data_IF_281744979932
#
_entry.id   IF_281744979932
#
_cell.length_a   1.000
_cell.length_b   1.000
_cell.length_c   1.000
_cell.angle_alpha   90.00
_cell.angle_beta   90.00
_cell.angle_gamma   90.00
#
_symmetry.space_group_name_H-M   'P 1'
#
loop_
_entity.id
_entity.type
_entity.pdbx_description
1 polymer ?
#
# COMPACT_ATOMS: atom_id res chain seq x y z
N UNK A 1 8.18 -32.79 23.24
CA UNK A 1 9.29 -32.19 23.58
C UNK A 1 9.38 -32.08 21.78
N UNK A 2 9.02 -30.81 21.04
CA UNK A 2 9.90 -30.56 19.73
C UNK A 2 10.72 -31.00 19.18
N UNK A 3 10.79 -31.62 17.97
CA UNK A 3 11.43 -31.87 17.34
C UNK A 3 13.10 -30.93 16.86
N UNK A 4 14.58 -30.89 17.64
CA UNK A 4 15.63 -29.87 17.21
C UNK A 4 15.45 -28.88 16.22
N UNK A 5 15.08 -29.43 15.10
CA UNK A 5 14.83 -29.01 13.85
C UNK A 5 13.93 -27.38 14.11
N UNK A 6 12.77 -27.86 15.04
CA UNK A 6 11.52 -27.11 15.08
C UNK A 6 11.83 -25.20 16.18
N UNK A 7 13.36 -25.55 16.82
CA UNK A 7 13.70 -24.32 17.66
C UNK A 7 14.65 -23.36 16.99
N UNK A 8 13.80 -22.53 16.71
CA UNK A 8 14.19 -21.24 16.06
C UNK A 8 14.66 -19.98 17.14
N UNK A 9 16.13 -19.65 16.51
CA UNK A 9 16.77 -18.66 17.75
C UNK A 9 15.91 -17.19 17.58
N UNK A 10 15.46 -17.22 18.88
CA UNK A 10 14.28 -15.58 19.12
C UNK A 10 15.64 -14.32 18.78
N UNK A 11 15.17 -13.71 18.26
CA UNK A 11 15.62 -12.11 18.30
C UNK A 11 15.82 -11.25 19.31
N UNK A 12 16.43 -10.68 19.58
CA UNK A 12 17.08 -10.02 21.19
C UNK A 12 15.32 -8.94 20.86
N UNK A 13 15.27 -8.46 22.40
CA UNK A 13 13.76 -7.18 22.62
C UNK A 13 14.12 -6.18 22.34
N UNK A 14 15.55 -5.65 21.29
CA UNK A 14 15.56 -4.47 20.91
C UNK A 14 14.65 -4.61 19.24
N UNK A 15 14.74 -5.69 18.77
CA UNK A 15 14.25 -6.03 17.61
C UNK A 15 12.14 -6.25 17.56
N UNK A 16 11.57 -5.77 18.98
CA UNK A 16 10.72 -5.55 19.21
C UNK A 16 9.84 -4.53 17.92
N UNK A 17 8.98 -5.02 17.31
CA UNK A 17 8.20 -4.16 16.45
C UNK A 17 9.01 -3.71 15.20
N UNK A 18 9.81 -3.76 15.00
CA UNK A 18 10.79 -3.17 14.18
C UNK A 18 10.01 -2.74 12.52
N UNK A 19 10.18 -1.67 11.99
CA UNK A 19 9.55 -0.84 11.65
C UNK A 19 10.76 -2.14 9.40
N UNK A 20 11.40 -2.08 9.81
CA UNK A 20 12.09 -3.29 8.47
C UNK A 20 12.49 -4.90 9.13
N UNK A 21 11.66 -5.66 8.56
CA UNK A 21 12.08 -6.81 8.88
C UNK A 21 13.46 -7.74 8.30
N UNK A 22 13.77 -7.11 7.48
CA UNK A 22 15.54 -6.97 6.85
C UNK A 22 17.01 -6.71 7.85
N UNK A 23 16.16 -5.85 9.05
CA UNK A 23 17.15 -5.43 10.03
C UNK A 23 16.94 -6.56 11.13
N UNK A 24 16.17 -7.68 11.06
CA UNK A 24 16.16 -8.33 12.04
C UNK A 24 17.53 -9.64 12.27
N UNK A 25 18.57 -9.84 12.98
CA UNK A 25 19.63 -10.80 13.33
C UNK A 25 19.06 -12.00 12.75
N UNK A 26 18.24 -12.53 13.26
CA UNK A 26 17.66 -13.67 13.20
C UNK A 26 16.47 -14.12 11.82
N UNK A 27 16.32 -14.33 10.68
CA UNK A 27 14.80 -14.01 9.84
C UNK A 27 14.77 -15.41 9.71
N UNK A 28 13.82 -15.77 10.78
CA UNK A 28 12.80 -16.72 10.66
C UNK A 28 11.81 -16.97 10.94
N UNK A 29 10.83 -17.85 10.25
CA UNK A 29 9.57 -17.41 10.10
C UNK A 29 8.67 -17.65 10.91
N UNK A 30 9.24 -18.16 12.31
CA UNK A 30 8.42 -17.88 13.81
C UNK A 30 8.70 -16.33 13.97
N UNK A 31 10.09 -15.47 13.81
CA UNK A 31 10.38 -13.76 14.27
C UNK A 31 9.26 -12.98 13.21
N UNK A 32 9.12 -13.41 11.96
CA UNK A 32 8.55 -12.83 10.93
C UNK A 32 7.11 -12.52 11.51
N UNK A 33 6.43 -14.26 12.23
CA UNK A 33 5.27 -13.99 12.46
C UNK A 33 4.98 -13.26 13.74
N UNK A 34 5.90 -13.39 14.79
CA UNK A 34 5.85 -12.68 16.02
C UNK A 34 5.43 -10.71 15.87
N UNK A 35 6.68 -10.62 15.03
CA UNK A 35 6.73 -8.89 14.87
C UNK A 35 5.29 -8.54 14.10
N UNK A 36 5.27 -9.11 13.41
CA UNK A 36 3.78 -9.11 12.57
C UNK A 36 2.57 -8.95 13.34
N UNK A 37 2.33 -10.09 14.28
CA UNK A 37 1.38 -10.06 15.37
C UNK A 37 1.39 -8.59 16.31
N UNK A 38 3.01 -7.99 16.42
CA UNK A 38 2.43 -7.64 17.85
C UNK A 38 2.52 -5.91 17.05
N UNK A 39 3.15 -5.90 15.70
CA UNK A 39 2.54 -4.91 14.57
C UNK A 39 0.95 -4.12 14.83
N UNK A 40 0.49 -5.60 14.45
CA UNK A 40 -1.17 -5.98 14.07
C UNK A 40 -1.40 -5.40 15.12
N UNK A 41 -1.27 -6.08 16.64
CA UNK A 41 -1.93 -6.07 18.10
C UNK A 41 -2.00 -4.13 17.81
N UNK A 42 -1.12 -3.32 17.86
CA UNK A 42 -0.86 -1.79 17.81
C UNK A 42 -1.29 -1.37 16.59
N UNK A 43 -2.40 -2.07 15.58
CA UNK A 43 -2.45 -1.37 14.75
C UNK A 43 -2.02 -0.54 13.49
N UNK A 44 -0.55 -0.72 13.79
CA UNK A 44 0.30 -0.69 12.64
C UNK A 44 0.19 -1.84 11.58
N UNK A 45 -0.33 -1.69 10.50
CA UNK A 45 -0.93 -2.77 9.24
C UNK A 45 0.60 -2.87 8.08
N UNK A 46 1.20 -1.73 8.39
CA UNK A 46 2.36 -1.80 7.33
C UNK A 46 3.35 -2.08 7.92
N UNK A 47 4.43 -2.80 7.42
CA UNK A 47 5.46 -3.47 7.78
C UNK A 47 6.73 -3.39 6.48
N UNK A 48 8.14 -3.22 6.57
CA UNK A 48 8.95 -3.22 5.52
C UNK A 48 9.50 -4.58 5.63
N UNK A 49 10.15 -5.54 4.60
CA UNK A 49 10.65 -6.41 4.49
C UNK A 49 11.94 -6.03 3.23
N UNK A 50 13.06 -5.72 3.56
CA UNK A 50 13.88 -5.14 2.60
C UNK A 50 13.29 -4.37 1.29
N UNK A 51 13.34 -4.98 0.41
CA UNK A 51 12.67 -4.20 -0.85
C UNK A 51 10.71 -4.11 -0.96
N UNK A 52 10.35 -4.77 -0.29
CA UNK A 52 9.06 -5.32 0.10
C UNK A 52 8.07 -4.58 0.92
N UNK A 53 6.58 -4.17 0.86
CA UNK A 53 6.05 -4.12 2.28
C UNK A 53 5.27 -4.58 2.08
N UNK A 54 5.24 -5.56 3.63
CA UNK A 54 4.10 -6.25 3.63
C UNK A 54 3.06 -5.71 4.39
N UNK A 55 1.76 -6.14 4.20
CA UNK A 55 0.15 -5.58 4.78
C UNK A 55 -0.47 -6.19 4.94
N UNK A 56 -0.95 -6.43 6.56
CA UNK A 56 -1.74 -7.16 7.01
C UNK A 56 -3.18 -6.57 7.02
N UNK A 57 -4.55 -6.95 6.43
CA UNK A 57 -5.86 -6.83 6.63
C UNK A 57 -6.38 -6.42 7.57
N UNK A 58 -6.31 -4.66 8.60
CA UNK A 58 -7.69 -4.73 9.81
C UNK A 58 -8.60 -5.17 9.62
N UNK A 59 -9.44 -5.73 8.82
CA UNK A 59 -10.42 -5.40 8.48
C UNK A 59 -11.76 -4.20 9.64
N UNK A 60 -10.66 -2.94 9.59
CA UNK A 60 -11.49 -2.00 10.11
C UNK A 60 -11.08 -0.66 9.63
N UNK A 61 -12.17 0.47 9.82
CA UNK A 61 -11.89 1.59 9.06
C UNK A 61 -10.55 2.25 9.61
N UNK A 62 -9.04 2.69 9.17
CA UNK A 62 -8.30 3.27 10.04
C UNK A 62 -7.96 4.54 9.23
N UNK A 63 -7.85 5.50 10.43
CA UNK A 63 -7.71 7.18 9.50
C UNK A 63 -6.49 7.02 8.74
N UNK A 64 -5.23 6.10 8.61
CA UNK A 64 -4.25 5.95 7.52
C UNK A 64 -4.17 6.50 6.27
N UNK A 65 -5.22 6.64 6.09
CA UNK A 65 -5.85 6.95 4.61
C UNK A 65 -5.89 8.58 4.37
N UNK A 66 -5.90 9.41 5.36
CA UNK A 66 -6.54 10.43 5.01
C UNK A 66 -5.42 11.48 4.17
N UNK A 67 -5.57 12.40 4.07
CA UNK A 67 -5.25 13.78 2.87
C UNK A 67 -4.32 14.31 3.65
N UNK A 68 -4.19 14.29 5.38
CA UNK A 68 -2.62 14.54 6.56
C UNK A 68 -2.05 14.28 5.67
N UNK A 69 -2.38 12.36 5.92
CA UNK A 69 -1.50 11.85 5.87
C UNK A 69 -0.55 11.61 4.54
N UNK A 70 -1.36 11.75 3.26
CA UNK A 70 -0.73 12.17 2.38
C UNK A 70 -0.04 13.06 1.74
N UNK A 71 -0.46 14.24 2.07
CA UNK A 71 0.36 15.57 2.16
C UNK A 71 1.71 15.02 3.37
N UNK A 72 1.90 14.61 3.87
CA UNK A 72 3.04 14.01 5.03
C UNK A 72 3.92 12.82 4.97
N UNK A 73 3.48 12.28 3.59
CA UNK A 73 4.46 11.32 2.85
C UNK A 73 5.06 11.82 1.82
N UNK A 74 4.41 12.53 1.14
CA UNK A 74 5.02 12.98 0.04
C UNK A 74 6.48 14.06 0.38
N UNK A 75 7.52 13.51 -0.75
CA UNK A 75 8.75 13.65 -0.82
C UNK A 75 9.68 13.64 0.21
N UNK A 76 9.05 12.26 1.08
CA UNK A 76 9.86 11.53 2.42
C UNK A 76 10.86 10.31 2.07
N UNK A 77 11.59 10.78 2.75
CA UNK A 77 12.31 9.40 2.26
C UNK A 77 11.90 8.23 2.97
N UNK A 78 11.94 7.10 2.98
CA UNK A 78 11.96 5.67 3.34
C UNK A 78 12.46 5.62 5.11
N UNK A 79 13.53 6.30 5.13
CA UNK A 79 14.12 6.15 6.33
C UNK A 79 13.11 7.12 7.53
N UNK A 80 12.65 8.63 6.79
CA UNK A 80 11.84 9.48 7.32
C UNK A 80 10.96 9.74 7.63
N UNK A 81 9.39 8.49 7.14
CA UNK A 81 8.73 8.19 7.69
C UNK A 81 8.54 6.49 7.85
N UNK A 82 7.19 6.60 8.84
CA UNK A 82 7.04 4.68 9.02
C UNK A 82 6.62 3.93 7.91
N UNK A 83 6.81 3.42 8.25
CA UNK A 83 6.25 2.19 6.60
C UNK A 83 5.04 2.69 6.18
N UNK A 84 4.62 2.43 5.17
CA UNK A 84 2.99 2.91 4.49
C UNK A 84 3.51 2.38 3.58
N UNK A 85 2.37 2.69 2.23
CA UNK A 85 1.76 2.36 0.86
C UNK A 85 2.01 3.58 0.24
N UNK A 86 2.14 4.26 0.70
CA UNK A 86 2.11 6.02 0.31
C UNK A 86 3.64 6.22 0.34
N UNK A 87 4.04 5.73 1.30
CA UNK A 87 5.83 5.68 0.85
C UNK A 87 6.20 5.31 -0.79
N UNK A 88 6.05 4.06 -0.37
CA UNK A 88 5.98 2.91 -1.52
C UNK A 88 5.82 3.82 -3.02
N UNK A 89 4.49 4.34 -3.23
CA UNK A 89 4.37 5.30 -4.17
C UNK A 89 4.54 6.27 -4.41
N UNK A 90 5.34 7.20 -3.36
CA UNK A 90 6.40 8.50 -3.58
C UNK A 90 7.35 7.74 -3.98
N UNK A 91 8.47 6.88 -3.50
CA UNK A 91 9.42 6.54 -3.73
C UNK A 91 9.87 5.91 -5.66
N UNK A 92 8.39 5.38 -5.62
CA UNK A 92 8.38 4.90 -6.96
C UNK A 92 8.00 5.83 -8.14
N UNK A 93 7.34 7.55 -7.85
CA UNK A 93 7.04 8.33 -8.60
C UNK A 93 8.53 9.48 -8.62
N UNK A 94 9.58 9.04 -7.36
CA UNK A 94 10.37 9.93 -7.37
C UNK A 94 11.87 8.99 -8.18
N UNK A 95 12.08 7.98 -8.07
CA UNK A 95 12.14 7.15 -9.12
C UNK A 95 12.34 7.19 -10.60
N UNK A 96 10.87 7.54 -10.92
CA UNK A 96 10.89 7.47 -12.32
C UNK A 96 11.36 8.74 -12.88
N UNK A 97 11.03 9.87 -12.26
CA UNK A 97 11.32 11.43 -12.39
C UNK A 97 13.15 11.64 -12.17
N UNK A 98 13.67 10.80 -11.22
CA UNK A 98 14.98 10.63 -11.38
C UNK A 98 15.55 9.96 -12.37
N UNK A 99 15.42 9.02 -12.71
CA UNK A 99 16.07 7.77 -13.65
C UNK A 99 15.53 7.96 -14.81
N UNK A 100 14.36 8.41 -15.11
CA UNK A 100 13.74 8.54 -16.27
C UNK A 100 13.35 7.12 -16.62
N UNK A 101 13.19 6.02 -15.79
CA UNK A 101 12.60 4.85 -16.25
C UNK A 101 10.92 4.77 -15.63
N UNK A 102 10.39 3.78 -16.27
CA UNK A 102 8.68 3.51 -15.83
C UNK A 102 8.86 2.55 -14.92
N UNK A 103 8.21 3.00 -13.65
CA UNK A 103 8.32 2.29 -12.79
C UNK A 103 6.90 1.41 -12.75
N UNK A 104 6.74 0.04 -11.71
CA UNK A 104 5.56 -0.86 -11.42
C UNK A 104 5.58 -1.31 -10.11
N UNK A 105 4.04 -1.00 -9.57
CA UNK A 105 4.01 -1.58 -8.14
C UNK A 105 3.32 -2.79 -8.33
N UNK A 106 3.68 -3.93 -7.88
CA UNK A 106 2.92 -5.16 -8.09
C UNK A 106 2.32 -5.36 -6.40
N UNK A 107 0.83 -5.29 -6.37
CA UNK A 107 0.14 -5.96 -5.11
C UNK A 107 -0.08 -7.39 -5.13
N UNK A 108 0.15 -8.36 -4.55
CA UNK A 108 -0.05 -9.59 -4.37
C UNK A 108 -0.38 -9.86 -2.72
N UNK A 109 -0.94 -10.93 -3.01
CA UNK A 109 -1.52 -11.52 -1.97
C UNK A 109 -2.62 -12.82 -1.99
N UNK A 110 -3.31 -13.54 -1.04
CA UNK A 110 -4.62 -14.51 -1.46
C UNK A 110 -5.52 -13.31 -1.55
N UNK A 111 -6.71 -14.29 -1.65
CA UNK A 111 -8.27 -13.60 -1.63
C UNK A 111 -8.29 -13.20 -0.11
N UNK A 112 -8.48 -11.78 -0.18
CA UNK A 112 -9.29 -10.99 0.67
C UNK A 112 -8.03 -10.64 1.81
N UNK A 113 -7.06 -10.36 0.80
CA UNK A 113 -5.99 -9.44 1.44
C UNK A 113 -5.91 -8.19 1.28
N UNK A 114 -6.51 -7.85 0.86
CA UNK A 114 -6.72 -6.41 0.67
C UNK A 114 -6.52 -5.70 -0.37
N UNK A 115 -5.92 -6.66 -1.61
CA UNK A 115 -4.94 -6.14 -2.83
C UNK A 115 -5.71 -4.64 -3.45
N UNK A 116 -7.07 -4.96 -3.91
CA UNK A 116 -7.98 -4.04 -4.49
C UNK A 116 -7.70 -2.65 -3.83
N UNK A 117 -8.12 -2.95 -2.47
CA UNK A 117 -8.13 -1.55 -1.67
C UNK A 117 -6.72 -0.58 -1.37
N UNK A 118 -5.93 -1.68 -1.54
CA UNK A 118 -4.45 -0.76 -1.49
C UNK A 118 -4.05 -0.27 -2.98
N UNK A 119 -4.49 -0.86 -4.00
CA UNK A 119 -4.22 -0.47 -5.66
C UNK A 119 -5.29 0.46 -5.56
N UNK A 120 -6.57 0.92 -5.04
CA UNK A 120 -7.27 2.01 -5.21
C UNK A 120 -6.62 3.39 -4.25
N UNK A 121 -6.09 3.28 -3.10
CA UNK A 121 -5.03 3.92 -2.42
C UNK A 121 -3.64 4.52 -3.65
N UNK A 122 -3.09 4.05 -3.42
CA UNK A 122 -2.01 4.12 -4.47
C UNK A 122 -2.64 5.21 -5.73
N UNK A 123 -3.48 4.64 -6.66
CA UNK A 123 -3.98 5.41 -7.85
C UNK A 123 -4.66 6.75 -7.24
N UNK A 124 -5.72 6.42 -5.86
CA UNK A 124 -5.67 8.15 -5.46
C UNK A 124 -4.46 9.36 -4.74
N UNK A 125 -3.46 8.47 -4.74
CA UNK A 125 -2.04 8.85 -4.21
C UNK A 125 -1.30 9.68 -5.62
N UNK A 126 -1.24 8.59 -6.38
CA UNK A 126 -0.83 9.71 -7.91
C UNK A 126 -1.47 10.59 -8.53
N UNK A 127 -3.05 10.35 -8.40
CA UNK A 127 -3.76 11.81 -8.63
C UNK A 127 -3.78 12.97 -7.70
N UNK A 128 -3.49 12.80 -6.22
CA UNK A 128 -3.27 13.90 -6.02
C UNK A 128 -2.02 14.41 -5.71
N UNK A 129 -0.85 13.34 -5.90
CA UNK A 129 0.36 13.84 -6.30
C UNK A 129 0.93 14.63 -8.00
N UNK A 130 0.03 13.70 -8.67
CA UNK A 130 0.28 14.37 -10.17
C UNK A 130 -0.48 15.74 -10.46
N UNK A 131 -1.82 15.77 -10.31
CA UNK A 131 -2.87 16.85 -9.71
C UNK A 131 -2.06 18.35 -9.20
N UNK A 132 -0.96 17.82 -8.34
CA UNK A 132 -0.73 18.98 -7.98
C UNK A 132 0.72 19.59 -8.50
N UNK A 133 1.54 18.65 -8.94
CA UNK A 133 2.74 18.89 -10.77
C UNK A 133 2.37 19.89 -11.54
N UNK A 134 1.05 19.96 -12.03
CA UNK A 134 0.93 20.78 -12.73
C UNK A 134 0.01 22.31 -13.44
N UNK A 135 0.23 23.08 -13.84
CA UNK A 135 -0.02 24.08 -14.00
C UNK A 135 -1.71 24.32 -13.03
N UNK A 136 -1.91 25.24 -12.16
CA UNK A 136 -3.34 25.24 -11.32
C UNK A 136 -4.56 25.35 -12.31
N UNK A 137 -5.23 24.30 -12.19
CA UNK A 137 -6.47 24.52 -13.30
C UNK A 137 -7.32 25.51 -12.53
N UNK A 138 -7.91 26.32 -13.44
CA UNK A 138 -8.80 27.50 -12.53
C UNK A 138 -10.00 26.44 -12.20
N UNK A 139 -11.03 27.44 -10.97
CA UNK A 139 -12.02 26.71 -10.35
C UNK A 139 -12.87 26.14 -10.53
N UNK A 140 -13.87 25.29 -10.50
CA UNK A 140 -14.34 24.01 -10.87
C UNK A 140 -15.99 24.94 -10.75
N UNK A 141 -16.78 24.88 -11.88
CA UNK A 141 -17.91 25.75 -12.31
C UNK A 141 -18.80 24.42 -12.24
N UNK A 142 -19.74 24.82 -11.56
CA UNK A 142 -20.76 23.95 -10.97
C UNK A 142 -21.73 23.20 -11.78
N UNK A 143 -21.68 22.54 -13.02
CA UNK A 143 -22.59 21.35 -13.26
C UNK A 143 -22.35 21.18 -15.07
N UNK A 144 -20.93 21.17 -15.01
CA UNK A 144 -20.26 19.92 -15.63
C UNK A 144 -19.90 18.55 -15.33
N UNK A 145 -20.38 17.62 -15.45
CA UNK A 145 -19.53 16.33 -15.24
C UNK A 145 -18.52 15.96 -16.02
N UNK A 146 -17.41 16.75 -15.68
CA UNK A 146 -16.41 16.69 -16.67
C UNK A 146 -15.33 16.60 -15.46
N UNK A 147 -15.34 15.47 -14.78
CA UNK A 147 -14.40 15.36 -13.88
C UNK A 147 -12.97 15.19 -14.07
N UNK A 148 -11.93 15.83 -13.48
CA UNK A 148 -10.41 15.80 -13.96
C UNK A 148 -10.13 14.69 -14.47
N UNK A 149 -9.14 14.18 -15.55
CA UNK A 149 -8.42 12.73 -15.26
C UNK A 149 -8.48 12.07 -14.42
N UNK A 150 -7.90 12.70 -13.33
CA UNK A 150 -7.81 11.99 -12.26
C UNK A 150 -9.40 11.22 -11.65
N UNK A 151 -10.22 12.32 -11.74
CA UNK A 151 -11.43 12.22 -11.44
C UNK A 151 -11.90 10.29 -12.16
N UNK A 152 -11.66 10.84 -13.43
CA UNK A 152 -12.34 9.69 -14.04
C UNK A 152 -11.89 8.41 -14.10
N UNK A 153 -10.10 8.20 -13.68
CA UNK A 153 -9.46 7.04 -13.30
C UNK A 153 -10.20 6.66 -11.99
N UNK A 154 -10.76 7.80 -11.03
CA UNK A 154 -10.90 6.95 -9.83
C UNK A 154 -12.62 6.47 -9.74
N UNK A 155 -13.07 7.39 -10.74
CA UNK A 155 -14.59 6.59 -11.17
C UNK A 155 -14.42 5.45 -11.98
N UNK A 156 -13.62 4.97 -12.68
CA UNK A 156 -13.03 3.85 -13.42
C UNK A 156 -13.49 2.47 -12.57
N UNK A 157 -13.12 2.80 -11.14
CA UNK A 157 -12.55 1.71 -10.37
C UNK A 157 -13.86 1.08 -9.83
N UNK A 158 -15.24 1.96 -9.35
CA UNK A 158 -16.72 1.38 -8.56
C UNK A 158 -16.88 0.34 -10.42
N UNK A 159 -16.77 1.11 -11.65
CA UNK A 159 -17.46 0.44 -12.69
C UNK A 159 -16.75 -1.26 -13.11
N UNK A 160 -15.04 -1.01 -12.36
CA UNK A 160 -14.43 -2.26 -12.98
C UNK A 160 -14.63 -3.65 -11.71
N UNK A 161 -15.32 -2.75 -10.46
CA UNK A 161 -15.51 -3.59 -9.73
C UNK A 161 -16.87 -4.13 -9.79
N UNK A 162 -17.73 -3.06 -10.02
CA UNK A 162 -18.96 -3.86 -10.52
C UNK A 162 -19.35 -5.53 -11.69
N UNK A 163 -18.19 -5.07 -12.57
CA UNK A 163 -18.12 -6.14 -13.85
C UNK A 163 -16.97 -7.31 -13.27
N UNK A 164 -16.08 -6.73 -12.68
CA UNK A 164 -15.27 -8.11 -12.38
C UNK A 164 -15.19 -8.18 -10.82
N UNK A 165 -15.61 -7.72 -9.56
CA UNK A 165 -15.87 -7.98 -8.12
C UNK A 165 -17.36 -9.53 -8.20
N UNK A 166 -16.91 -10.64 -7.93
CA UNK A 166 -17.52 -11.21 -7.19
C UNK A 166 -17.73 -11.85 -5.70
N UNK A 167 -18.69 -11.92 -5.15
CA UNK A 167 -18.71 -12.60 -3.76
C UNK A 167 -18.50 -13.73 -3.40
N UNK A 168 -17.72 -14.29 -2.85
CA UNK A 168 -16.97 -15.32 -1.90
C UNK A 168 -17.33 -15.83 -0.92
N UNK A 169 -17.24 -17.11 -0.67
CA UNK A 169 -17.42 -18.02 1.15
C UNK A 169 -16.49 -16.71 2.18
N UNK A 170 -15.15 -16.48 1.92
CA UNK A 170 -14.52 -15.62 2.53
C UNK A 170 -14.35 -13.90 2.13
N UNK A 171 -14.36 -13.17 1.04
CA UNK A 171 -14.67 -12.16 0.90
C UNK A 171 -15.83 -11.40 0.27
N UNK A 172 -16.60 -10.81 0.57
CA UNK A 172 -17.48 -9.96 0.20
C UNK A 172 -17.57 -9.34 -1.11
N UNK A 173 -16.43 -9.04 -1.65
CA UNK A 173 -15.91 -7.91 -2.51
C UNK A 173 -14.55 -9.08 -3.43
N UNK A 174 -14.56 -9.75 -3.63
CA UNK A 174 -13.57 -10.54 -4.49
C UNK A 174 -13.38 -9.85 -5.79
N UNK A 175 -12.07 -9.44 -5.96
CA UNK A 175 -11.71 -9.34 -7.41
C UNK A 175 -11.65 -10.64 -7.92
N UNK A 176 -12.24 -11.39 -8.98
CA UNK A 176 -11.65 -12.32 -9.99
C UNK A 176 -10.67 -11.82 -11.28
N UNK A 177 -10.63 -10.92 -11.28
CA UNK A 177 -9.39 -10.72 -12.37
C UNK A 177 -8.58 -9.69 -12.22
N UNK A 178 -7.46 -10.19 -13.05
CA UNK A 178 -6.14 -9.60 -13.29
C UNK A 178 -6.49 -8.07 -13.83
N UNK A 179 -6.56 -6.64 -12.84
CA UNK A 179 -6.16 -5.35 -13.33
C UNK A 179 -4.96 -5.08 -13.41
N UNK A 180 -4.64 -4.55 -14.70
CA UNK A 180 -3.45 -4.07 -14.68
C UNK A 180 -3.79 -2.51 -15.33
N UNK A 181 -3.15 -1.62 -14.25
CA UNK A 181 -3.61 -0.35 -14.94
C UNK A 181 -2.35 0.55 -15.20
N UNK A 182 -2.40 0.65 -16.22
CA UNK A 182 -0.75 1.76 -16.56
C UNK A 182 -1.14 2.89 -16.99
N UNK A 183 -0.52 3.75 -16.26
CA UNK A 183 -0.34 5.26 -16.40
C UNK A 183 0.60 5.54 -17.15
N UNK A 184 0.72 6.03 -18.08
CA UNK A 184 2.06 6.89 -19.17
C UNK A 184 1.97 8.23 -18.43
N UNK A 185 2.86 8.81 -17.10
CA UNK A 185 3.11 10.02 -16.71
C UNK A 185 3.97 11.18 -17.87
#
# INVERSE_FOLDING_TARGET
MGKEDEIHPMNPPKFDKIEDMAMMTHLNEPCVLYNLKERYAEWMIYTYSGLFCVTVNPYKWLPVYDAVVVAGYRGKKRIEAPPHIFSISDNAYQFMLTDRENQSVLITGESGAGKTVNTKRVIQYFATVGAMSGPKKPEPVPGKMQGSLEDQIVAANPLLEAYGNAKTVRNDNSSRFVSCTYESL
#
